data_IF_852013186961
#
_entry.id   IF_852013186961
#
_cell.length_a   1.000
_cell.length_b   1.000
_cell.length_c   1.000
_cell.angle_alpha   90.00
_cell.angle_beta   90.00
_cell.angle_gamma   90.00
#
_symmetry.space_group_name_H-M   'P 1'
#
loop_
_entity.id
_entity.type
_entity.pdbx_description
1 polymer ?
#
# COMPACT_ATOMS: atom_id res chain seq x y z
N UNK A 1 14.99 0.17 11.35
CA UNK A 1 13.43 -0.73 10.78
C UNK A 1 13.23 0.45 9.56
N UNK A 2 12.24 -0.84 8.94
CA UNK A 2 11.68 -0.29 7.74
C UNK A 2 9.80 0.06 7.93
N UNK A 3 9.35 0.51 7.23
CA UNK A 3 8.19 1.73 7.59
C UNK A 3 7.43 1.04 6.07
N UNK A 4 6.33 1.40 6.90
CA UNK A 4 4.72 0.85 5.78
C UNK A 4 4.13 1.67 6.27
N UNK A 5 3.15 2.58 4.94
CA UNK A 5 1.72 2.91 4.94
C UNK A 5 0.47 2.37 4.66
N UNK A 6 -0.17 1.86 5.59
CA UNK A 6 -1.50 1.32 5.41
C UNK A 6 -2.44 2.42 4.83
N UNK A 7 -2.97 2.22 3.87
CA UNK A 7 -3.88 3.37 2.68
C UNK A 7 -5.51 2.12 2.78
N UNK A 8 -6.45 2.32 3.54
CA UNK A 8 -7.87 2.16 3.20
C UNK A 8 -8.48 2.73 4.25
N UNK A 9 -9.80 3.33 4.11
CA UNK A 9 -10.78 4.04 3.99
C UNK A 9 -11.33 3.17 5.93
N UNK A 10 -11.43 1.69 5.69
CA UNK A 10 -11.70 0.82 7.30
C UNK A 10 -10.76 1.14 7.89
N UNK A 11 -11.47 2.04 9.04
CA UNK A 11 -10.57 1.91 10.50
C UNK A 11 -9.86 0.55 10.89
N UNK A 12 -11.48 -0.41 11.15
CA UNK A 12 -11.06 -1.98 11.30
C UNK A 12 -9.87 -2.81 10.21
N UNK A 13 -9.67 -2.08 9.18
CA UNK A 13 -8.94 -2.89 8.22
C UNK A 13 -7.49 -2.32 8.25
N UNK A 14 -7.68 -1.09 9.11
CA UNK A 14 -6.26 -0.66 8.83
C UNK A 14 -5.58 -0.90 10.57
N UNK A 15 -6.84 -1.31 11.82
CA UNK A 15 -6.34 -1.73 13.09
C UNK A 15 -6.07 -3.17 12.53
N UNK A 16 -6.27 -3.97 12.20
CA UNK A 16 -6.09 -5.22 12.01
C UNK A 16 -4.47 -5.36 11.22
N UNK A 17 -4.57 -4.72 10.12
CA UNK A 17 -2.92 -4.63 9.45
C UNK A 17 -2.36 -4.01 10.08
N UNK A 18 -2.37 -3.02 11.11
CA UNK A 18 -0.88 -2.67 11.90
C UNK A 18 -0.55 -3.88 12.89
N UNK A 19 -1.59 -4.10 13.19
CA UNK A 19 -0.98 -5.02 14.29
C UNK A 19 -0.54 -6.46 13.48
N UNK A 20 -1.03 -6.86 12.25
CA UNK A 20 -0.12 -7.90 11.36
C UNK A 20 1.47 -7.35 10.68
N UNK A 21 1.28 -5.86 10.59
CA UNK A 21 2.60 -5.60 9.74
C UNK A 21 3.67 -4.95 11.36
N UNK A 22 3.49 -5.24 12.35
CA UNK A 22 3.81 -5.14 13.86
C UNK A 22 4.52 -6.37 14.33
N UNK A 23 3.49 -7.54 13.90
CA UNK A 23 4.42 -8.74 13.99
C UNK A 23 5.99 -9.41 12.77
N UNK A 24 5.80 -8.55 11.82
CA UNK A 24 6.78 -8.51 11.03
C UNK A 24 8.01 -7.66 11.31
N UNK A 25 7.89 -6.79 12.22
CA UNK A 25 8.85 -6.21 12.56
C UNK A 25 9.21 -4.29 11.89
N UNK A 26 8.11 -4.06 11.58
CA UNK A 26 7.65 -3.16 10.73
C UNK A 26 7.16 -1.85 11.93
N UNK A 27 7.64 -0.45 11.12
CA UNK A 27 6.98 0.58 11.62
C UNK A 27 5.65 1.07 11.04
N UNK A 28 4.48 1.41 11.39
CA UNK A 28 3.42 1.55 10.36
C UNK A 28 3.10 2.82 10.75
N UNK A 29 2.95 3.82 9.32
CA UNK A 29 1.63 4.83 9.37
C UNK A 29 0.81 4.35 8.57
N UNK A 30 -0.41 5.52 9.00
CA UNK A 30 -1.70 5.07 8.57
C UNK A 30 -2.46 6.32 7.56
N UNK A 31 -3.11 6.10 6.71
CA UNK A 31 -3.71 6.75 5.99
C UNK A 31 -5.19 6.26 5.68
N UNK A 32 -6.20 7.51 5.85
CA UNK A 32 -7.85 7.04 5.25
C UNK A 32 -8.41 7.38 3.61
N UNK A 33 -7.46 7.88 3.29
CA UNK A 33 -7.79 8.53 1.72
C UNK A 33 -6.40 8.44 1.02
N UNK A 34 -6.28 8.72 -0.62
CA UNK A 34 -5.11 8.93 -1.31
C UNK A 34 -4.72 10.08 -1.11
N UNK A 35 -5.39 11.18 -0.76
CA UNK A 35 -5.02 12.45 -0.45
C UNK A 35 -4.42 12.48 0.99
N UNK A 36 -4.57 12.01 1.77
CA UNK A 36 -3.76 11.77 2.88
C UNK A 36 -2.49 10.92 2.87
N UNK A 37 -2.77 10.23 2.06
CA UNK A 37 -1.33 9.03 1.74
C UNK A 37 -0.34 9.77 1.35
N UNK A 38 -0.67 10.35 0.40
CA UNK A 38 0.23 11.30 -0.53
C UNK A 38 1.05 12.62 0.67
N UNK A 39 -0.25 12.83 1.50
CA UNK A 39 0.90 14.12 2.58
C UNK A 39 1.74 13.15 3.56
N UNK A 40 1.53 11.90 4.01
CA UNK A 40 2.64 10.88 4.62
C UNK A 40 3.51 10.60 3.77
N UNK A 41 3.56 10.26 2.50
CA UNK A 41 4.60 9.71 1.80
C UNK A 41 5.32 11.18 1.45
N UNK A 42 5.10 12.13 1.41
CA UNK A 42 5.82 13.17 1.18
C UNK A 42 6.47 13.55 2.79
N UNK A 43 6.12 13.65 3.95
CA UNK A 43 6.69 13.81 4.72
C UNK A 43 7.21 12.89 5.39
N UNK A 44 7.71 11.43 4.80
CA UNK A 44 8.40 10.50 4.77
C UNK A 44 9.19 9.91 3.41
N UNK A 45 9.76 10.57 3.10
CA UNK A 45 10.65 10.66 1.95
C UNK A 45 11.40 9.10 2.08
N UNK A 46 11.87 8.38 3.45
CA UNK A 46 12.23 6.85 3.38
C UNK A 46 11.19 5.42 3.29
N UNK A 47 9.84 6.19 3.40
CA UNK A 47 9.28 5.27 3.35
C UNK A 47 9.32 4.08 2.47
N UNK A 48 9.40 2.83 2.73
CA UNK A 48 9.85 1.64 2.34
C UNK A 48 8.46 1.03 1.65
N UNK A 49 7.83 1.12 2.29
CA UNK A 49 6.36 0.47 1.22
C UNK A 49 4.40 1.08 1.90
N UNK A 50 3.75 0.61 0.87
CA UNK A 50 2.81 1.15 1.11
C UNK A 50 1.52 -0.32 0.99
N UNK A 51 1.06 -0.35 1.60
CA UNK A 51 -0.14 -1.54 1.43
C UNK A 51 -1.76 -0.49 0.75
N UNK A 52 -2.09 -0.77 0.06
CA UNK A 52 -2.92 0.31 -1.08
C UNK A 52 -3.99 -0.75 -0.70
N UNK A 53 -5.24 0.13 -0.58
CA UNK A 53 -6.75 0.17 -0.80
C UNK A 53 -7.16 0.47 -2.55
N UNK A 54 -7.82 -0.25 -3.31
CA UNK A 54 -8.53 0.24 -4.46
C UNK A 54 -9.11 1.67 -3.98
N UNK A 55 -10.31 1.19 -3.63
CA UNK A 55 -11.37 1.77 -3.52
C UNK A 55 -11.64 2.76 -1.74
N UNK A 56 -11.08 3.84 -2.18
CA UNK A 56 -11.22 5.10 -1.19
C UNK A 56 -11.93 6.13 -1.84
N UNK A 57 -12.88 7.29 -0.79
CA UNK A 57 -13.11 8.38 -1.22
C UNK A 57 -12.21 9.12 -1.49
N UNK A 58 -12.28 10.54 -1.90
CA UNK A 58 -11.63 11.71 -2.14
C UNK A 58 -10.58 11.69 -3.21
N UNK A 59 -9.66 10.44 -3.05
CA UNK A 59 -8.77 10.13 -3.68
C UNK A 59 -8.48 8.43 -4.04
N UNK A 60 -8.84 7.72 -4.65
CA UNK A 60 -8.67 6.69 -4.73
C UNK A 60 -7.19 5.66 -4.89
N UNK A 61 -7.36 4.37 -4.69
CA UNK A 61 -5.79 3.75 -4.65
C UNK A 61 -4.98 4.35 -5.99
N UNK A 62 -5.51 4.03 -7.23
CA UNK A 62 -5.00 4.39 -8.93
C UNK A 62 -4.77 5.91 -8.70
N UNK A 63 -5.52 6.13 -8.60
CA UNK A 63 -5.19 8.07 -8.44
C UNK A 63 -3.64 8.34 -7.44
N UNK A 64 -3.63 7.50 -5.98
CA UNK A 64 -2.64 7.60 -5.56
C UNK A 64 -1.61 7.28 -6.25
N UNK A 65 -1.27 6.27 -6.56
CA UNK A 65 -0.05 5.23 -7.26
C UNK A 65 0.34 6.24 -7.98
N UNK A 66 -0.45 6.73 -9.46
CA UNK A 66 -0.22 7.55 -10.45
C UNK A 66 0.63 8.53 -10.08
N UNK A 67 -0.11 9.38 -8.87
CA UNK A 67 0.32 11.04 -8.45
C UNK A 67 1.52 10.30 -7.70
N UNK A 68 2.07 9.69 -6.96
CA UNK A 68 3.03 9.48 -5.96
C UNK A 68 4.08 8.33 -7.30
N UNK A 69 4.03 7.65 -8.17
CA UNK A 69 4.98 7.72 -9.02
C UNK A 69 5.30 8.96 -9.65
N UNK A 70 4.73 9.86 -10.30
CA UNK A 70 4.80 11.51 -11.39
C UNK A 70 6.06 11.66 -9.79
N UNK A 71 5.76 11.85 -9.04
CA UNK A 71 6.86 12.58 -8.09
C UNK A 71 7.71 12.03 -8.08
N UNK A 72 9.24 13.31 -8.14
CA UNK A 72 10.76 12.74 -8.06
C UNK A 72 10.75 12.34 -6.49
N UNK A 73 11.39 11.51 -6.39
CA UNK A 73 11.78 10.92 -5.03
C UNK A 73 13.25 10.00 -4.88
N UNK A 74 13.98 10.49 -3.95
CA UNK A 74 15.35 9.62 -3.97
C UNK A 74 15.23 7.95 -3.62
N UNK A 75 13.76 7.81 -3.29
CA UNK A 75 13.19 6.47 -3.00
C UNK A 75 11.72 6.44 -3.13
N UNK A 76 11.27 5.09 -4.33
CA UNK A 76 9.97 4.79 -4.18
C UNK A 76 10.05 4.19 -3.71
N UNK A 77 8.59 3.73 -2.71
CA UNK A 77 8.33 2.51 -1.96
C UNK A 77 7.74 1.48 -2.79
N UNK A 78 7.75 0.57 -2.38
CA UNK A 78 6.99 -0.49 -3.02
C UNK A 78 5.89 -0.63 -2.50
N UNK A 79 5.24 -0.36 -3.54
CA UNK A 79 3.39 -0.34 -3.92
C UNK A 79 2.67 -1.94 -3.78
N UNK A 80 2.17 -2.17 -2.98
CA UNK A 80 1.16 -3.44 -2.99
C UNK A 80 -0.50 -3.35 -3.02
N UNK A 81 -0.68 -3.87 -4.03
CA UNK A 81 -2.45 -3.19 -3.95
C UNK A 81 -3.03 -4.25 -3.40
N UNK A 82 -4.51 -3.97 -2.71
CA UNK A 82 -5.01 -4.54 -1.86
C UNK A 82 -6.55 -4.23 -2.73
N UNK A 83 -7.22 -5.09 -3.55
CA UNK A 83 -8.53 -5.00 -3.50
C UNK A 83 -9.35 -6.29 -3.16
N UNK A 84 -10.66 -6.10 -3.81
CA UNK A 84 -12.05 -7.28 -3.62
C UNK A 84 -11.91 -7.45 -5.12
N UNK A 85 -11.62 -7.07 -5.98
CA UNK A 85 -11.76 -6.86 -7.28
C UNK A 85 -11.00 -7.90 -8.23
N UNK A 86 -11.10 -9.01 -8.88
CA UNK A 86 -10.52 -10.25 -9.18
C UNK A 86 -10.03 -9.98 -10.73
N UNK A 87 -10.68 -8.68 -11.01
CA UNK A 87 -10.70 -8.00 -12.34
C UNK A 87 -8.95 -8.30 -13.19
N UNK A 88 -8.83 -9.08 -14.01
CA UNK A 88 -7.92 -9.10 -14.83
C UNK A 88 -6.97 -7.96 -15.08
N UNK A 89 -7.83 -6.79 -15.84
CA UNK A 89 -7.97 -5.84 -16.50
C UNK A 89 -7.28 -4.94 -15.30
N UNK A 90 -7.94 -4.70 -14.23
CA UNK A 90 -7.51 -3.94 -13.37
C UNK A 90 -6.79 -4.18 -12.62
N UNK A 91 -5.94 -5.34 -12.45
CA UNK A 91 -4.48 -5.70 -12.11
C UNK A 91 -3.65 -5.45 -12.75
N UNK A 92 -3.73 -5.69 -14.33
CA UNK A 92 -2.62 -4.86 -15.22
C UNK A 92 -2.66 -3.44 -15.36
N UNK A 93 -3.24 -2.82 -14.83
CA UNK A 93 -3.23 -1.27 -14.90
C UNK A 93 -3.14 -1.08 -13.77
N UNK A 94 -2.93 -1.55 -12.41
CA UNK A 94 -2.15 -1.26 -11.56
C UNK A 94 -1.31 -1.72 -11.63
N UNK A 95 -0.78 -3.11 -12.31
CA UNK A 95 1.11 -3.13 -12.21
C UNK A 95 1.49 -1.83 -13.00
N UNK A 96 0.50 -1.93 -14.58
CA UNK A 96 1.41 -0.64 -15.44
C UNK A 96 1.50 0.44 -14.82
N UNK A 97 0.51 0.92 -14.01
CA UNK A 97 1.17 2.25 -13.28
C UNK A 97 2.04 2.49 -12.19
N UNK A 98 2.84 1.46 -11.93
CA UNK A 98 3.93 1.22 -11.04
C UNK A 98 3.57 0.24 -9.82
N UNK A 99 2.43 -0.32 -9.34
CA UNK A 99 2.07 -1.39 -8.49
C UNK A 99 3.26 -2.42 -8.53
N UNK A 100 3.98 -3.31 -7.41
CA UNK A 100 4.88 -4.04 -7.55
C UNK A 100 4.40 -5.11 -7.36
N UNK A 101 3.14 -5.50 -6.66
CA UNK A 101 2.53 -6.46 -6.48
C UNK A 101 0.92 -5.79 -5.98
N UNK A 102 0.16 -7.26 -5.94
CA UNK A 102 -1.16 -7.60 -5.39
C UNK A 102 -1.80 -8.86 -4.52
N UNK A 103 -2.71 -7.86 -3.79
CA UNK A 103 -3.42 -9.27 -2.64
C UNK A 103 -4.99 -8.73 -2.78
N UNK A 104 -5.31 -9.78 -2.74
CA UNK A 104 -7.06 -10.22 -3.21
C UNK A 104 -7.36 -10.00 -1.34
N UNK A 105 -8.27 -9.17 -0.64
CA UNK A 105 -9.21 -8.83 0.11
C UNK A 105 -10.34 -10.19 0.29
N UNK A 106 -10.42 -10.63 1.44
CA UNK A 106 -9.61 -10.93 2.21
C UNK A 106 -8.46 -11.37 2.65
N UNK A 107 -7.43 -10.95 2.95
CA UNK A 107 -6.08 -11.40 2.96
C UNK A 107 -5.43 -11.88 4.58
N UNK A 108 -4.78 -13.17 4.24
CA UNK A 108 -4.33 -13.26 5.49
C UNK A 108 -2.44 -12.75 6.11
N UNK A 109 -2.21 -12.92 7.22
CA UNK A 109 -0.51 -12.68 7.95
C UNK A 109 0.22 -13.20 6.23
N UNK A 110 -0.28 -14.87 6.60
CA UNK A 110 1.04 -15.69 5.35
C UNK A 110 0.84 -14.89 3.81
N UNK A 111 0.06 -14.36 3.59
CA UNK A 111 -0.15 -14.02 2.11
C UNK A 111 0.46 -12.90 1.94
N UNK A 112 0.03 -11.93 3.06
CA UNK A 112 0.89 -10.12 2.99
C UNK A 112 2.34 -10.23 3.40
N UNK A 113 2.57 -11.47 4.46
CA UNK A 113 4.42 -11.64 4.72
C UNK A 113 4.85 -11.94 3.17
N UNK A 114 4.24 -13.20 2.36
CA UNK A 114 4.89 -13.64 1.31
C UNK A 114 4.98 -12.54 0.17
N UNK A 115 4.24 -11.49 -0.05
CA UNK A 115 4.20 -10.36 -0.88
C UNK A 115 5.35 -9.17 -0.37
N UNK A 116 5.01 -9.46 0.71
CA UNK A 116 6.50 -8.23 1.17
C UNK A 116 7.94 -9.08 1.23
N UNK A 117 8.03 -10.26 1.62
CA UNK A 117 9.08 -11.01 0.78
C UNK A 117 9.82 -11.06 -0.36
N UNK A 118 8.83 -11.35 -1.42
CA UNK A 118 9.47 -11.54 -2.93
C UNK A 118 9.15 -9.89 -3.44
N UNK A 119 8.51 -9.17 -2.92
CA UNK A 119 9.33 -7.67 -3.05
C UNK A 119 10.26 -6.67 -2.17
N UNK A 120 11.09 -7.57 -1.32
CA UNK A 120 12.35 -7.24 -0.48
C UNK A 120 12.24 -6.12 0.62
N UNK A 121 10.86 -6.23 0.84
CA UNK A 121 10.02 -5.38 2.26
C UNK A 121 10.78 -5.97 3.48
N UNK A 122 10.79 -7.25 3.16
CA UNK A 122 11.17 -8.32 4.66
C UNK A 122 11.96 -9.43 4.09
#
# INVERSE_FOLDING_TARGET
>A
MKTILLVDDSRAVRLVGRRMMGTFGLEVLEAEDGKQALEVARANPELDAVLLDWNMPIMDGMEFLTALRAEEREKQPIVVMCTTENDMPRIVQAMDAGANEYIMKPFTEDIVRDKLEETGVL
#
